data_IF_172949835192
#
_entry.id   IF_172949835192
#
_cell.length_a   1.000
_cell.length_b   1.000
_cell.length_c   1.000
_cell.angle_alpha   90.00
_cell.angle_beta   90.00
_cell.angle_gamma   90.00
#
_symmetry.space_group_name_H-M   'P 1'
#
loop_
_entity.id
_entity.type
_entity.pdbx_description
1 polymer ?
#
# COMPACT_ATOMS: atom_id res chain seq x y z
N UNK A 1 -2.46 0.16 21.98
CA UNK A 1 -2.25 0.54 20.12
C UNK A 1 -3.09 -0.12 19.77
N UNK A 2 -4.38 0.73 19.06
CA UNK A 2 -5.01 0.24 18.31
C UNK A 2 -4.65 0.07 16.48
N UNK A 3 -3.95 -0.92 16.22
CA UNK A 3 -3.58 -1.36 14.60
C UNK A 3 -4.96 -2.06 13.99
N UNK A 4 -5.11 -1.73 12.88
CA UNK A 4 -6.37 -2.40 12.02
C UNK A 4 -6.20 -3.71 11.92
N UNK A 5 -6.96 -4.71 12.04
CA UNK A 5 -6.95 -6.12 11.44
C UNK A 5 -6.30 -5.58 10.55
N UNK A 6 -7.18 -5.86 9.34
CA UNK A 6 -6.13 -5.56 8.29
C UNK A 6 -4.47 -5.65 8.25
N UNK A 7 -4.08 -4.50 8.54
CA UNK A 7 -2.41 -4.37 8.82
C UNK A 7 -2.27 -5.51 9.28
N UNK A 8 -2.45 -5.98 10.58
CA UNK A 8 -2.25 -6.98 11.35
C UNK A 8 -2.13 -8.07 10.28
N UNK A 9 -2.95 -8.54 9.72
CA UNK A 9 -3.04 -9.78 8.86
C UNK A 9 -2.23 -9.73 7.64
N UNK A 10 -1.91 -8.11 6.70
CA UNK A 10 -0.90 -7.99 6.00
C UNK A 10 0.58 -8.91 5.97
N UNK A 11 0.81 -8.06 7.67
CA UNK A 11 2.33 -8.31 8.07
C UNK A 11 2.28 -9.67 8.08
N UNK A 12 1.46 -10.20 9.24
CA UNK A 12 1.46 -12.03 9.18
C UNK A 12 1.69 -12.27 8.00
N UNK A 13 1.13 -12.02 6.93
CA UNK A 13 1.21 -12.82 5.70
C UNK A 13 2.94 -12.59 4.94
N UNK A 14 3.27 -11.46 4.93
CA UNK A 14 4.68 -10.83 4.26
C UNK A 14 6.05 -11.64 5.25
N UNK A 15 6.00 -11.86 6.60
CA UNK A 15 6.78 -12.62 7.78
C UNK A 15 6.55 -14.05 6.91
N UNK A 16 5.48 -14.98 6.89
CA UNK A 16 5.36 -16.06 6.48
C UNK A 16 6.02 -16.51 5.46
N UNK A 17 5.12 -15.59 3.81
CA UNK A 17 5.62 -15.69 2.89
C UNK A 17 7.40 -15.75 2.61
N UNK A 18 8.07 -14.49 3.22
CA UNK A 18 9.07 -14.53 3.08
C UNK A 18 10.00 -14.90 4.21
N UNK A 19 9.95 -15.40 4.91
CA UNK A 19 10.95 -16.13 6.13
C UNK A 19 12.15 -15.33 6.19
N UNK A 20 13.39 -15.56 5.16
CA UNK A 20 14.44 -15.37 5.37
C UNK A 20 14.49 -13.74 5.85
N UNK A 21 13.30 -13.12 4.96
CA UNK A 21 13.71 -11.21 4.95
C UNK A 21 13.19 -11.01 6.60
N UNK A 22 14.02 -9.83 6.65
CA UNK A 22 13.57 -9.50 8.01
C UNK A 22 13.25 -7.95 8.51
N UNK A 23 13.04 -7.06 7.52
CA UNK A 23 12.49 -5.90 6.96
C UNK A 23 11.71 -5.71 6.00
N UNK A 24 10.46 -5.64 5.75
CA UNK A 24 9.41 -4.99 4.86
C UNK A 24 8.44 -3.51 4.95
N UNK A 25 8.51 -3.22 4.09
CA UNK A 25 7.48 -1.95 3.39
C UNK A 25 6.32 -2.78 3.03
N UNK A 26 5.12 -2.55 3.74
CA UNK A 26 3.73 -3.12 2.99
C UNK A 26 3.13 -2.35 2.44
N UNK A 27 2.46 -1.89 1.85
CA UNK A 27 2.23 -1.08 0.82
C UNK A 27 0.78 -1.29 0.11
N UNK A 28 -0.43 -0.75 0.86
CA UNK A 28 -2.07 -1.52 0.49
C UNK A 28 -2.71 -0.15 -0.04
N UNK A 29 -2.73 -0.33 -1.24
CA UNK A 29 -3.54 1.15 -2.24
C UNK A 29 -4.99 0.49 -2.14
N UNK A 30 -5.96 0.59 -0.92
CA UNK A 30 -7.34 0.35 -0.78
C UNK A 30 -8.32 1.67 -0.90
N UNK A 31 -9.59 2.04 -0.10
CA UNK A 31 -9.64 3.08 0.89
C UNK A 31 -8.51 4.50 1.14
N UNK A 32 -7.97 3.79 2.28
CA UNK A 32 -6.99 4.27 2.24
C UNK A 32 -5.76 3.88 1.64
N UNK A 33 -4.78 4.67 1.88
CA UNK A 33 -3.27 3.88 1.50
C UNK A 33 -2.51 3.64 2.55
N UNK A 34 -1.92 2.64 2.87
CA UNK A 34 -0.86 2.54 4.04
C UNK A 34 0.45 2.22 3.21
N UNK A 35 1.08 2.64 4.32
CA UNK A 35 2.76 1.89 4.39
C UNK A 35 3.00 1.42 5.74
N UNK A 36 3.32 0.21 5.64
CA UNK A 36 3.46 -0.89 6.90
C UNK A 36 5.33 -0.79 6.88
N UNK A 37 6.07 -0.30 7.83
CA UNK A 37 6.84 -0.51 8.62
C UNK A 37 7.15 -1.70 9.19
N UNK A 38 7.75 -2.98 8.78
CA UNK A 38 8.17 -3.98 9.81
C UNK A 38 9.73 -4.11 9.56
N UNK A 39 10.59 -4.05 10.84
CA UNK A 39 12.25 -4.38 11.20
C UNK A 39 11.75 -5.21 12.19
N UNK A 40 13.17 -6.24 12.13
CA UNK A 40 12.88 -7.46 12.56
C UNK A 40 12.34 -8.24 12.67
N UNK A 41 11.12 -8.42 12.04
CA UNK A 41 9.78 -9.12 11.89
C UNK A 41 8.95 -8.64 12.94
N UNK A 42 8.37 -7.56 13.08
CA UNK A 42 8.11 -6.70 14.07
C UNK A 42 8.03 -5.36 13.73
N UNK A 43 6.41 -5.35 13.83
CA UNK A 43 5.69 -3.79 13.18
C UNK A 43 6.54 -2.83 14.08
N UNK A 44 6.93 -1.81 13.20
CA UNK A 44 7.63 -0.49 13.59
C UNK A 44 6.90 0.56 13.80
N UNK A 45 5.70 0.73 13.03
CA UNK A 45 5.17 1.94 12.74
C UNK A 45 4.35 1.69 11.22
N UNK A 46 3.60 2.74 11.05
CA UNK A 46 3.31 3.22 9.72
C UNK A 46 2.91 4.58 9.12
N UNK A 47 2.62 4.40 7.89
CA UNK A 47 1.65 5.82 6.98
C UNK A 47 0.52 5.31 6.86
N UNK A 48 -0.58 6.64 7.09
CA UNK A 48 -1.37 6.38 6.56
C UNK A 48 -2.05 7.67 5.70
N UNK A 49 -2.59 7.48 4.28
CA UNK A 49 -2.88 8.35 3.09
C UNK A 49 -4.68 8.36 3.11
N UNK A 50 -4.82 8.96 2.24
CA UNK A 50 -6.23 8.85 2.13
C UNK A 50 -5.98 8.11 0.82
N UNK A 51 -6.33 6.94 0.16
CA UNK A 51 -6.92 6.29 -1.21
C UNK A 51 -6.76 7.12 -1.90
N UNK A 52 -6.00 6.44 -3.48
CA UNK A 52 -6.23 7.65 -4.43
C UNK A 52 -7.42 8.02 -5.02
N UNK A 53 -8.82 6.92 -4.98
CA UNK A 53 -9.50 6.97 -5.84
C UNK A 53 -10.75 7.72 -4.76
N UNK A 54 -10.75 7.48 -3.29
CA UNK A 54 -11.27 8.22 -2.20
C UNK A 54 -10.52 9.97 -2.25
N UNK A 55 -9.61 10.25 -2.26
CA UNK A 55 -9.40 11.94 -2.74
C UNK A 55 -9.53 11.96 -4.24
N UNK A 56 -9.73 11.37 -5.14
CA UNK A 56 -10.38 11.63 -6.80
C UNK A 56 -11.81 12.00 -6.15
N UNK A 57 -12.51 11.18 -6.15
CA UNK A 57 -13.97 11.46 -5.10
C UNK A 57 -14.56 12.47 -4.62
N UNK A 58 -13.57 12.99 -3.51
CA UNK A 58 -13.70 13.69 -2.58
C UNK A 58 -13.45 15.07 -3.67
N UNK A 59 -12.09 15.46 -4.03
CA UNK A 59 -12.11 16.49 -4.75
C UNK A 59 -13.42 17.07 -5.79
N UNK A 60 -13.88 16.06 -6.33
CA UNK A 60 -14.71 15.92 -7.39
C UNK A 60 -16.05 16.65 -7.03
N UNK A 61 -16.30 15.74 -5.62
CA UNK A 61 -17.55 16.21 -4.81
C UNK A 61 -17.67 17.60 -4.61
N UNK A 62 -16.08 18.29 -4.08
CA UNK A 62 -15.90 19.93 -3.29
C UNK A 62 -15.97 20.69 -4.39
N UNK A 63 -15.70 20.36 -5.36
CA UNK A 63 -14.91 21.65 -6.50
C UNK A 63 -16.02 21.08 -7.81
N UNK A 64 -16.93 22.61 -7.89
CA UNK A 64 -18.26 22.81 -8.59
C UNK A 64 -17.39 22.86 -10.08
N UNK A 65 -16.59 23.61 -10.71
CA UNK A 65 -15.91 23.66 -11.77
C UNK A 65 -15.28 21.69 -12.51
N UNK A 66 -15.13 20.89 -11.67
CA UNK A 66 -14.89 19.58 -12.29
C UNK A 66 -15.82 18.31 -12.28
N UNK A 67 -17.18 18.88 -11.33
CA UNK A 67 -18.00 17.79 -11.11
C UNK A 67 -18.41 16.11 -11.89
N UNK A 68 -18.20 16.65 -13.51
CA UNK A 68 -18.18 15.63 -13.89
C UNK A 68 -17.18 15.08 -14.85
N UNK A 69 -15.48 15.01 -14.48
CA UNK A 69 -14.84 14.22 -14.62
C UNK A 69 -14.57 13.09 -14.35
N UNK A 70 -14.15 12.28 -15.47
CA UNK A 70 -14.25 10.74 -14.85
C UNK A 70 -12.20 10.16 -14.22
N UNK A 71 -11.92 9.40 -13.94
CA UNK A 71 -11.28 9.04 -13.42
C UNK A 71 -10.23 8.11 -14.92
N UNK A 72 -9.28 8.63 -14.94
CA UNK A 72 -8.52 7.72 -16.43
C UNK A 72 -6.70 7.50 -15.84
N UNK A 73 -6.33 6.24 -15.86
CA UNK A 73 -5.58 5.78 -15.49
C UNK A 73 -4.13 6.22 -16.36
N UNK A 74 -4.26 6.87 -17.80
CA UNK A 74 -3.70 8.10 -18.68
C UNK A 74 -3.91 9.41 -18.18
N UNK A 75 -2.37 9.42 -18.01
CA UNK A 75 -1.94 10.81 -17.64
C UNK A 75 -0.05 11.56 -18.66
N UNK A 76 -0.13 12.80 -18.76
CA UNK A 76 1.26 13.56 -19.01
C UNK A 76 2.09 14.04 -17.50
N UNK A 77 2.90 14.09 -17.59
CA UNK A 77 3.40 14.79 -16.50
C UNK A 77 3.06 16.04 -15.80
N UNK A 78 2.07 16.88 -17.52
CA UNK A 78 2.01 18.21 -16.94
C UNK A 78 0.49 17.68 -18.31
N UNK A 79 -0.15 18.48 -17.30
CA UNK A 79 -1.47 18.12 -18.37
C UNK A 79 -2.24 19.87 -18.99
N UNK A 80 -2.81 19.97 -20.05
CA UNK A 80 -2.87 20.82 -20.72
C UNK A 80 -4.38 21.75 -20.85
N UNK A 81 -4.92 20.99 -20.36
CA UNK A 81 -6.30 21.42 -19.60
C UNK A 81 -6.68 20.83 -18.18
N UNK A 82 -7.80 21.33 -17.76
CA UNK A 82 -8.15 20.89 -16.00
C UNK A 82 -8.11 19.63 -15.99
N UNK A 83 -8.94 18.22 -16.73
CA UNK A 83 -8.99 17.28 -17.15
C UNK A 83 -7.47 16.62 -16.89
N UNK A 84 -6.45 17.04 -17.64
CA UNK A 84 -5.55 16.09 -17.58
C UNK A 84 -3.95 16.86 -16.91
N UNK A 85 -4.60 18.09 -16.16
CA UNK A 85 -3.66 18.48 -14.74
C UNK A 85 -4.23 17.49 -13.75
N UNK A 86 -5.46 17.34 -13.38
CA UNK A 86 -6.31 16.68 -12.67
C UNK A 86 -5.63 15.04 -12.45
N UNK A 87 -5.68 14.57 -13.24
CA UNK A 87 -5.22 13.38 -14.18
C UNK A 87 -3.34 13.21 -13.69
N UNK A 88 -3.01 13.66 -14.11
CA UNK A 88 -1.41 14.26 -13.92
C UNK A 88 -1.30 14.51 -12.40
N UNK A 89 -1.87 15.45 -11.63
CA UNK A 89 -1.66 15.11 -9.82
C UNK A 89 -1.98 13.70 -9.39
N UNK A 90 -3.39 12.97 -10.04
CA UNK A 90 -3.39 11.75 -8.97
C UNK A 90 -2.64 10.85 -9.47
N UNK A 91 -2.34 10.53 -10.77
CA UNK A 91 -1.61 9.23 -11.28
C UNK A 91 0.15 9.46 -11.37
N UNK A 92 0.48 11.13 -11.60
CA UNK A 92 2.00 11.19 -11.71
C UNK A 92 2.18 11.34 -10.09
N UNK A 93 1.64 12.32 -9.49
CA UNK A 93 2.22 12.76 -8.01
C UNK A 93 1.88 12.19 -7.22
N UNK A 94 0.70 10.97 -7.49
CA UNK A 94 0.40 9.60 -6.32
C UNK A 94 1.75 8.63 -6.11
N UNK A 95 1.81 8.38 -7.23
CA UNK A 95 3.10 7.51 -7.55
C UNK A 95 3.84 8.26 -6.83
N UNK A 96 4.49 9.43 -7.05
CA UNK A 96 6.01 9.98 -6.63
C UNK A 96 6.14 10.06 -5.70
N UNK A 97 4.58 10.46 -4.74
CA UNK A 97 4.53 10.35 -3.03
C UNK A 97 5.02 8.97 -2.51
N UNK A 98 4.26 7.98 -3.24
CA UNK A 98 4.48 6.55 -2.44
C UNK A 98 5.73 6.44 -2.71
N UNK A 99 6.44 6.57 -3.64
CA UNK A 99 7.87 6.21 -4.09
C UNK A 99 8.84 6.42 -3.33
N UNK A 100 8.37 8.64 -2.89
CA UNK A 100 9.11 8.88 -2.43
C UNK A 100 9.62 8.71 -0.64
N UNK A 101 8.05 8.63 -0.82
CA UNK A 101 8.24 8.10 1.16
C UNK A 101 8.74 6.35 1.59
N UNK A 102 8.56 5.64 0.43
CA UNK A 102 9.41 4.01 0.47
C UNK A 102 11.04 4.49 0.45
N UNK A 103 11.50 5.55 -0.89
CA UNK A 103 13.03 5.92 -0.88
C UNK A 103 13.18 6.86 1.02
N UNK A 104 12.78 7.88 1.36
CA UNK A 104 12.85 8.16 2.37
C UNK A 104 13.34 7.16 3.86
N UNK A 105 12.23 6.07 3.77
CA UNK A 105 12.21 4.84 5.07
C UNK A 105 13.12 4.55 4.82
N UNK A 106 13.64 3.55 3.50
CA UNK A 106 14.94 3.11 3.23
C UNK A 106 16.07 3.73 3.57
N UNK A 107 16.46 5.28 2.85
CA UNK A 107 17.39 6.04 3.19
C UNK A 107 17.45 6.22 5.20
N UNK A 108 16.67 6.41 5.78
CA UNK A 108 16.60 6.86 7.32
C UNK A 108 17.10 5.40 7.70
N UNK A 109 15.81 4.96 7.64
CA UNK A 109 16.42 3.32 8.34
C UNK A 109 17.72 2.23 7.92
N UNK A 110 18.50 3.05 6.86
CA UNK A 110 19.65 2.37 6.04
C UNK A 110 19.30 0.77 6.22
N UNK A 111 18.26 -0.04 5.51
CA UNK A 111 17.96 -1.40 5.74
C UNK A 111 17.44 -1.53 4.22
N UNK A 112 18.01 -3.08 4.02
CA UNK A 112 17.31 -3.86 2.42
C UNK A 112 16.00 -3.93 2.55
N UNK A 113 15.16 -2.97 2.76
CA UNK A 113 14.01 -3.48 2.86
C UNK A 113 13.21 -4.13 1.86
N UNK A 114 12.38 -5.05 1.62
CA UNK A 114 11.27 -6.00 1.07
C UNK A 114 10.14 -4.90 0.73
N UNK A 115 10.19 -4.63 -0.38
CA UNK A 115 8.74 -3.92 -0.54
C UNK A 115 7.56 -4.66 -0.92
N UNK A 116 6.54 -4.73 -0.14
CA UNK A 116 5.40 -5.23 -0.80
C UNK A 116 4.24 -4.34 -1.12
N UNK A 117 3.54 -4.59 -2.55
CA UNK A 117 2.09 -3.76 -2.75
C UNK A 117 1.28 -4.73 -2.45
N UNK A 118 -0.20 -4.70 -2.37
CA UNK A 118 -1.31 -4.97 -2.02
C UNK A 118 -2.54 -4.06 -2.16
N UNK A 119 -3.95 -4.21 -2.12
CA UNK A 119 -4.74 -3.62 -2.62
C UNK A 119 -5.20 -3.42 -4.02
N UNK A 120 -6.68 -2.80 -4.39
CA UNK A 120 -7.18 -3.09 -5.53
C UNK A 120 -6.51 -2.13 -6.46
N UNK A 121 -5.84 -1.41 -6.26
CA UNK A 121 -5.60 0.03 -6.73
C UNK A 121 -3.58 -0.19 -7.09
N UNK A 122 -3.43 -1.58 -6.96
CA UNK A 122 -1.93 -1.92 -6.72
C UNK A 122 -1.36 -1.88 -8.04
N UNK A 123 -2.12 -2.36 -9.00
CA UNK A 123 -2.03 -2.69 -10.39
C UNK A 123 -1.43 -1.43 -11.07
N UNK A 124 -1.93 -0.55 -10.75
CA UNK A 124 -1.75 0.80 -11.86
C UNK A 124 0.02 1.98 -11.21
N UNK A 125 0.71 0.66 -10.57
CA UNK A 125 1.90 1.13 -10.23
C UNK A 125 3.14 0.60 -10.81
N UNK A 126 3.96 1.18 -11.26
CA UNK A 126 4.58 -0.10 -12.44
C UNK A 126 5.84 -0.51 -11.26
N UNK A 127 5.58 -1.92 -11.00
CA UNK A 127 6.06 -2.87 -9.81
C UNK A 127 7.86 -2.77 -10.21
N UNK A 128 7.57 -3.17 -11.89
CA UNK A 128 8.90 -4.56 -12.24
C UNK A 128 10.17 -3.32 -12.32
N UNK A 129 9.92 -1.89 -12.67
CA UNK A 129 11.13 -0.64 -12.79
C UNK A 129 11.83 -0.38 -11.35
N UNK A 130 10.88 -0.80 -9.81
CA UNK A 130 11.60 -0.51 -8.95
C UNK A 130 11.78 -1.79 -7.84
N UNK A 131 11.97 -2.92 -8.09
CA UNK A 131 11.90 -4.08 -8.00
C UNK A 131 11.05 -4.04 -6.88
N UNK A 132 9.91 -3.59 -6.87
CA UNK A 132 8.77 -4.28 -6.18
C UNK A 132 8.00 -5.53 -6.36
N UNK A 133 7.45 -6.22 -5.07
CA UNK A 133 6.41 -7.31 -5.46
C UNK A 133 5.34 -6.84 -5.68
N UNK A 134 4.55 -7.47 -6.45
CA UNK A 134 3.13 -6.90 -6.29
C UNK A 134 2.36 -8.42 -5.65
N UNK A 135 1.55 -8.73 -4.65
CA UNK A 135 0.99 -9.78 -4.29
C UNK A 135 -0.62 -9.62 -3.75
N UNK A 136 -1.48 -9.81 -4.57
CA UNK A 136 -3.31 -9.41 -4.53
C UNK A 136 -3.63 -10.36 -3.68
N UNK A 137 -3.11 -11.48 -2.99
CA UNK A 137 -3.46 -12.54 -2.14
C UNK A 137 -3.09 -12.29 -0.98
N UNK A 138 -2.35 -11.24 -0.49
CA UNK A 138 -1.55 -10.91 0.40
C UNK A 138 -2.72 -10.81 1.90
N UNK A 139 -3.54 -10.32 2.05
CA UNK A 139 -4.46 -10.10 3.12
C UNK A 139 -5.48 -11.87 3.36
N UNK A 140 -5.92 -12.50 1.98
CA UNK A 140 -6.14 -13.71 2.03
C UNK A 140 -5.29 -14.34 3.01
N UNK A 141 -3.73 -14.69 2.31
CA UNK A 141 -2.79 -15.56 2.86
C UNK A 141 -2.47 -15.10 4.19
N UNK A 142 -2.72 -14.47 4.63
CA UNK A 142 -2.63 -13.52 6.18
C UNK A 142 -3.48 -14.40 6.97
N UNK A 143 -4.59 -13.91 7.06
CA UNK A 143 -6.04 -14.76 7.35
C UNK A 143 -6.12 -15.84 7.17
N UNK A 144 -5.52 -16.81 6.66
CA UNK A 144 -5.17 -18.72 6.49
C UNK A 144 -3.63 -18.51 7.48
N UNK A 145 -2.80 -18.13 7.73
CA UNK A 145 -1.69 -17.77 8.49
C UNK A 145 -2.38 -17.67 9.79
N UNK A 146 -2.97 -17.00 9.96
CA UNK A 146 -3.78 -16.83 11.14
C UNK A 146 -4.48 -17.80 12.27
N UNK A 147 -5.37 -18.22 11.39
CA UNK A 147 -6.13 -19.54 11.02
C UNK A 147 -5.38 -20.30 11.80
N UNK A 148 -4.15 -20.83 11.03
CA UNK A 148 -3.21 -22.17 11.68
C UNK A 148 -2.23 -21.69 12.61
N UNK A 149 -2.23 -21.00 12.80
CA UNK A 149 -1.47 -20.01 14.42
C UNK A 149 -2.53 -20.28 15.45
N UNK A 150 -4.11 -20.20 15.08
CA UNK A 150 -4.50 -20.51 16.61
C UNK A 150 -5.09 -21.91 16.41
N UNK A 151 -5.03 -22.37 15.43
CA UNK A 151 -5.09 -23.99 15.47
C UNK A 151 -4.01 -25.43 16.30
N UNK A 152 -3.09 -24.16 15.37
CA UNK A 152 -2.03 -24.86 16.92
C UNK A 152 -1.66 -24.53 18.07
N UNK A 153 -2.22 -23.27 18.50
CA UNK A 153 -2.50 -23.09 19.92
C UNK A 153 -3.47 -24.03 20.95
N UNK A 154 -4.50 -24.46 20.02
CA UNK A 154 -5.38 -24.60 20.61
C UNK A 154 -4.88 -26.44 20.54
N UNK A 155 -3.88 -26.89 19.87
CA UNK A 155 -3.49 -28.29 20.25
C UNK A 155 -2.64 -28.54 21.39
N UNK A 156 -2.09 -27.28 21.85
CA UNK A 156 -0.82 -27.42 22.63
C UNK A 156 -1.96 -27.35 24.04
N UNK A 157 -3.49 -26.63 23.99
CA UNK A 157 -3.89 -26.51 25.08
C UNK A 157 -4.66 -27.99 25.20
N UNK A 158 -4.92 -29.09 24.84
CA UNK A 158 -5.49 -30.03 25.19
C UNK A 158 -4.60 -31.52 25.39
#
# INVERSE_FOLDING_TARGET
>A
RQLGNDRIINVLSAINIYPKSKFFIIVDLGTATTLDIIINKKYYGGVILPGLTTSYENLISLASGIKNMKFSNKSSIIGKDTNQALMSGFNVGYKIMIESYIKLIKTTYKRNFKVIFTGGYATSIDYKKANFIYREDLTLLGIFFYHIFLNEKLRIIK
#
